data_IF_350676462132
#
_entry.id   IF_350676462132
#
_cell.length_a   1.000
_cell.length_b   1.000
_cell.length_c   1.000
_cell.angle_alpha   90.00
_cell.angle_beta   90.00
_cell.angle_gamma   90.00
#
_symmetry.space_group_name_H-M   'P 1'
#
loop_
_entity.id
_entity.type
_entity.pdbx_description
1 polymer ?
#
# COMPACT_ATOMS: atom_id res chain seq x y z
N UNK A 1 3.51 -13.68 13.75
CA UNK A 1 2.76 -12.46 14.10
C UNK A 1 1.24 -12.10 14.07
N UNK A 2 0.12 -12.12 14.27
CA UNK A 2 -0.91 -11.74 13.77
C UNK A 2 -1.27 -10.83 13.46
N UNK A 3 -1.82 -10.38 12.54
CA UNK A 3 -2.22 -9.00 11.97
C UNK A 3 -3.45 -8.08 12.91
N UNK A 4 -2.85 -6.86 13.52
CA UNK A 4 -4.27 -6.69 14.07
C UNK A 4 -4.78 -5.86 13.46
N UNK A 5 -4.30 -4.87 12.29
CA UNK A 5 -5.45 -4.46 10.99
C UNK A 5 -5.36 -5.33 9.75
N UNK A 6 -6.13 -5.41 9.46
CA UNK A 6 -6.24 -5.39 7.84
C UNK A 6 -7.17 -4.82 7.41
N UNK A 7 -6.85 -3.84 6.34
CA UNK A 7 -7.81 -2.96 6.06
C UNK A 7 -7.76 -2.49 4.25
N UNK A 8 -9.01 -2.14 3.48
CA UNK A 8 -9.53 -2.10 2.61
C UNK A 8 -10.05 -0.74 2.60
N UNK A 9 -9.37 0.34 1.68
CA UNK A 9 -9.84 1.84 1.84
C UNK A 9 -9.89 2.39 0.95
N UNK A 10 -10.91 3.26 0.27
CA UNK A 10 -10.74 4.33 -0.79
C UNK A 10 -10.58 5.68 -0.27
N UNK A 11 -10.88 5.74 0.81
CA UNK A 11 -10.07 7.14 1.45
C UNK A 11 -8.75 7.44 1.16
N UNK A 12 -8.21 8.46 0.33
CA UNK A 12 -7.01 8.64 0.50
C UNK A 12 -6.85 9.37 2.18
N UNK A 13 -7.68 10.20 2.93
CA UNK A 13 -7.21 10.50 4.15
C UNK A 13 -6.93 9.73 5.29
N UNK A 14 -7.82 8.14 5.09
CA UNK A 14 -7.86 7.32 5.75
C UNK A 14 -6.46 6.47 5.45
N UNK A 15 -5.94 6.29 4.25
CA UNK A 15 -4.82 5.47 4.03
C UNK A 15 -3.55 6.29 4.62
N UNK A 16 -3.47 7.76 4.38
CA UNK A 16 -2.66 8.76 4.88
C UNK A 16 -2.89 8.71 6.48
N UNK A 17 -3.57 8.81 7.32
CA UNK A 17 -4.18 8.32 8.60
C UNK A 17 -3.19 6.34 9.40
N UNK A 18 -3.58 5.99 8.19
CA UNK A 18 -2.82 4.36 8.98
C UNK A 18 -1.73 4.20 8.52
N UNK A 19 -0.68 5.00 7.93
CA UNK A 19 0.55 4.56 7.66
C UNK A 19 1.29 5.68 8.64
N UNK A 20 2.31 4.78 9.59
CA UNK A 20 3.27 5.11 10.79
C UNK A 20 4.58 4.70 10.17
N UNK A 21 5.25 5.69 11.24
CA UNK A 21 6.50 5.81 10.55
C UNK A 21 7.34 4.49 10.37
N UNK A 22 6.85 3.45 11.34
CA UNK A 22 7.65 2.26 11.08
C UNK A 22 7.17 1.27 10.09
N UNK A 23 6.08 1.56 9.68
CA UNK A 23 5.87 0.93 8.10
C UNK A 23 6.50 1.46 6.96
N UNK A 24 5.87 0.61 5.76
CA UNK A 24 6.34 0.69 4.57
C UNK A 24 5.31 0.92 3.41
N UNK A 25 5.51 1.76 2.65
CA UNK A 25 4.67 1.91 1.57
C UNK A 25 5.16 1.14 0.22
N UNK A 26 4.57 0.19 -0.21
CA UNK A 26 4.60 -0.50 -1.90
C UNK A 26 3.79 -0.19 -2.89
N UNK A 27 4.09 0.58 -3.79
CA UNK A 27 3.39 0.54 -5.16
C UNK A 27 3.62 -0.34 -6.22
N UNK A 28 2.65 -0.62 -7.33
CA UNK A 28 2.93 -0.99 -8.58
C UNK A 28 2.79 0.40 -9.60
N UNK A 29 2.82 0.36 -10.75
CA UNK A 29 2.29 1.19 -11.85
C UNK A 29 2.13 -0.19 -12.67
N UNK A 30 0.88 0.26 -13.74
CA UNK A 30 0.61 0.18 -15.31
C UNK A 30 1.98 0.20 -16.45
N UNK A 31 1.86 0.15 -17.53
CA UNK A 31 2.63 0.23 -18.70
C UNK A 31 3.02 1.50 -19.07
N UNK A 32 2.08 2.57 -18.12
CA UNK A 32 2.22 3.98 -18.80
C UNK A 32 2.30 4.57 -17.46
N UNK A 33 2.92 4.22 -16.32
CA UNK A 33 3.59 4.72 -15.13
C UNK A 33 2.49 5.52 -14.63
N UNK A 34 0.68 4.78 -14.41
CA UNK A 34 0.08 5.20 -13.20
C UNK A 34 0.18 4.49 -12.46
N UNK A 35 0.21 4.73 -11.17
CA UNK A 35 -0.08 3.98 -9.87
C UNK A 35 -1.62 3.18 -9.86
N UNK A 36 -1.52 1.50 -10.04
CA UNK A 36 -2.73 1.02 -9.78
C UNK A 36 -2.78 0.30 -8.27
N UNK A 37 -1.60 0.27 -7.87
CA UNK A 37 -2.10 -0.44 -6.33
C UNK A 37 -0.91 0.08 -5.28
N UNK A 38 -1.53 0.41 -4.06
CA UNK A 38 -1.05 0.89 -3.12
C UNK A 38 -0.83 -0.15 -2.17
N UNK A 39 -0.26 -0.27 -0.80
CA UNK A 39 -0.58 -1.10 -0.13
C UNK A 39 0.69 -0.69 1.12
N UNK A 40 0.45 -0.31 2.17
CA UNK A 40 1.57 -0.20 3.50
C UNK A 40 1.55 -1.42 3.98
N UNK A 41 2.73 -1.52 4.90
CA UNK A 41 2.76 -2.69 5.24
C UNK A 41 3.35 -2.24 6.43
N UNK A 42 2.98 -2.78 7.64
CA UNK A 42 3.66 -3.05 9.01
C UNK A 42 3.70 -4.01 9.66
N UNK A 43 5.04 -4.31 10.63
CA UNK A 43 4.64 -5.50 11.14
C UNK A 43 2.88 -6.12 12.11
N UNK A 44 2.39 -5.29 12.40
CA UNK A 44 0.67 -5.19 12.94
C UNK A 44 -0.38 -5.53 12.00
N UNK A 45 0.09 -4.55 10.00
CA UNK A 45 -1.01 -3.99 9.73
C UNK A 45 -0.72 -4.13 8.21
N UNK A 46 -1.50 -4.56 7.58
CA UNK A 46 -2.03 -4.08 6.45
C UNK A 46 -3.19 -2.92 5.79
N UNK A 47 -2.61 -2.23 4.92
CA UNK A 47 -3.68 -1.31 4.49
C UNK A 47 -3.72 -1.13 3.02
N UNK A 48 -4.52 -1.53 2.66
CA UNK A 48 -5.02 -1.47 0.84
C UNK A 48 -5.59 -0.74 0.29
N UNK A 49 -5.06 0.13 -0.42
CA UNK A 49 -5.72 1.49 -0.71
C UNK A 49 -6.29 0.79 -2.63
N UNK A 50 -7.55 0.80 -2.57
CA UNK A 50 -8.73 0.41 -3.63
C UNK A 50 -9.61 1.68 -3.98
N UNK A 51 -9.26 3.16 -4.03
CA UNK A 51 -10.08 4.26 -4.64
C UNK A 51 -9.28 4.67 -5.55
N UNK A 52 -9.48 5.76 -5.91
CA UNK A 52 -9.00 6.48 -7.68
C UNK A 52 -7.50 6.92 -6.98
N UNK A 53 -6.50 6.64 -7.75
CA UNK A 53 -5.33 7.55 -7.35
C UNK A 53 -5.29 9.01 -7.87
N UNK A 54 -5.29 9.76 -7.68
CA UNK A 54 -5.49 11.28 -8.17
C UNK A 54 -3.47 11.45 -7.98
N UNK A 55 -3.46 12.84 -9.00
CA UNK A 55 -2.21 13.32 -9.13
C UNK A 55 -1.35 13.64 -7.71
N UNK A 56 -2.34 13.65 -6.88
CA UNK A 56 -1.32 13.96 -5.38
C UNK A 56 -1.16 12.81 -4.70
N UNK A 57 -2.00 11.99 -4.64
CA UNK A 57 -1.90 10.96 -3.99
C UNK A 57 -0.39 10.46 -4.91
N UNK A 58 -0.24 10.04 -5.95
CA UNK A 58 0.74 9.46 -6.50
C UNK A 58 1.78 10.33 -6.56
N UNK A 59 1.60 11.46 -6.63
CA UNK A 59 3.01 12.07 -5.88
C UNK A 59 3.94 11.51 -4.41
N UNK A 60 2.52 11.90 -3.37
CA UNK A 60 2.97 11.29 -2.03
C UNK A 60 3.50 9.91 -2.33
N UNK A 61 3.04 9.38 -2.54
CA UNK A 61 3.25 7.50 -2.29
C UNK A 61 4.44 7.08 -2.99
N UNK A 62 5.23 8.18 -4.23
CA UNK A 62 6.08 7.74 -5.14
C UNK A 62 7.24 8.78 -4.19
N UNK A 63 7.15 9.73 -3.51
CA UNK A 63 7.41 9.81 -1.99
C UNK A 63 8.32 9.27 -1.26
N UNK A 64 7.29 8.74 -0.58
CA UNK A 64 7.40 8.03 0.52
C UNK A 64 7.78 6.47 0.67
N UNK A 65 6.92 6.01 -0.90
CA UNK A 65 7.08 4.30 -0.91
C UNK A 65 7.94 3.51 -2.24
N UNK A 66 7.83 2.73 -2.20
CA UNK A 66 8.76 1.46 -2.86
C UNK A 66 7.56 1.17 -4.24
N UNK A 67 8.52 1.21 -5.29
CA UNK A 67 8.03 1.25 -6.77
C UNK A 67 8.07 -0.77 -6.19
N UNK A 68 7.24 -1.88 -6.72
CA UNK A 68 7.76 -2.76 -6.85
C UNK A 68 6.94 -3.28 -8.36
N UNK A 69 7.33 -4.70 -8.63
CA UNK A 69 7.16 -5.57 -9.88
C UNK A 69 5.60 -5.93 -9.39
N UNK A 70 5.62 -6.41 -8.26
CA UNK A 70 4.08 -7.07 -7.84
C UNK A 70 4.02 -7.02 -6.19
N UNK A 71 2.74 -7.10 -6.23
CA UNK A 71 1.89 -6.72 -5.05
C UNK A 71 1.47 -8.52 -4.41
N UNK A 72 1.55 -9.26 -3.51
CA UNK A 72 0.70 -10.28 -3.44
C UNK A 72 0.06 -10.41 -1.62
N UNK A 73 -0.90 -10.12 -1.59
CA UNK A 73 -1.34 -10.56 0.07
C UNK A 73 -2.43 -11.68 0.63
N UNK A 74 -1.88 -12.04 1.10
CA UNK A 74 -2.24 -13.24 1.98
C UNK A 74 -3.04 -12.73 3.59
N UNK A 75 -3.86 -12.56 3.38
CA UNK A 75 -4.54 -11.75 4.74
C UNK A 75 -5.11 -13.08 5.84
N UNK A 76 -4.91 -14.42 5.31
CA UNK A 76 -5.26 -15.43 6.07
C UNK A 76 -3.92 -15.56 6.98
N UNK A 77 -2.61 -16.24 6.07
CA UNK A 77 -1.58 -16.54 7.12
C UNK A 77 -0.84 -15.08 7.14
N UNK A 78 -1.47 -14.01 6.84
CA UNK A 78 -1.01 -12.46 7.43
C UNK A 78 0.86 -12.43 6.88
N UNK A 79 0.63 -12.25 5.77
CA UNK A 79 2.07 -11.74 5.04
C UNK A 79 1.78 -10.84 3.21
N UNK A 80 2.36 -10.00 2.96
CA UNK A 80 2.40 -9.10 2.22
C UNK A 80 3.93 -9.83 1.48
N UNK A 81 4.10 -10.33 0.14
CA UNK A 81 4.99 -10.61 -0.48
C UNK A 81 5.03 -9.77 -1.78
N UNK A 82 6.50 -8.96 -1.98
CA UNK A 82 6.91 -8.46 -2.67
C UNK A 82 7.53 -9.06 -3.59
N UNK A 83 7.52 -8.63 -5.23
CA UNK A 83 8.55 -8.69 -6.17
C UNK A 83 9.33 -7.13 -6.69
N UNK A 84 10.71 -6.87 -7.04
CA UNK A 84 11.16 -5.65 -7.20
C UNK A 84 11.66 -6.06 -8.57
#
# INVERSE_FOLDING_TARGET
MKFQLIAKVTDPDLLRKSMHELGTVFYQTDEKDNVILIVYFSGSRIVQYNGKVEEELSKFVRAIGYRVSSIEIDEVQGYVKILQ
#
